data_IF_263985602687
#
_entry.id   IF_263985602687
#
_cell.length_a   1.000
_cell.length_b   1.000
_cell.length_c   1.000
_cell.angle_alpha   90.00
_cell.angle_beta   90.00
_cell.angle_gamma   90.00
#
_symmetry.space_group_name_H-M   'P 1'
#
loop_
_entity.id
_entity.type
_entity.pdbx_description
1 polymer ?
#
# COMPACT_ATOMS: atom_id res chain seq x y z
N UNK A 1 -17.77 0.45 19.62
CA UNK A 1 -16.98 0.93 18.49
C UNK A 1 -16.88 0.28 17.28
N UNK A 2 -17.71 1.20 16.35
CA UNK A 2 -17.90 0.45 15.11
C UNK A 2 -16.69 -0.05 14.36
N UNK A 3 -16.14 -1.26 13.61
CA UNK A 3 -14.62 -1.60 13.25
C UNK A 3 -14.21 -0.97 12.55
N UNK A 4 -13.07 -0.14 12.65
CA UNK A 4 -12.86 1.24 11.75
C UNK A 4 -12.21 0.28 10.06
N UNK A 5 -13.27 0.46 9.57
CA UNK A 5 -12.73 -0.14 8.03
C UNK A 5 -12.11 0.90 7.07
N UNK A 6 -11.24 0.46 6.11
CA UNK A 6 -10.58 1.11 5.22
C UNK A 6 -11.43 1.86 4.16
N UNK A 7 -11.18 2.83 3.61
CA UNK A 7 -11.71 3.66 2.43
C UNK A 7 -11.01 2.80 0.91
N UNK A 8 -12.13 2.61 0.65
CA UNK A 8 -12.14 1.87 -0.82
C UNK A 8 -12.57 2.86 -1.85
N UNK A 9 -12.01 2.63 -2.97
CA UNK A 9 -12.26 3.28 -4.55
C UNK A 9 -12.26 2.33 -5.54
N UNK A 10 -13.22 2.19 -6.28
CA UNK A 10 -13.31 1.12 -7.11
C UNK A 10 -13.10 1.10 -8.26
N UNK A 11 -12.65 0.52 -9.32
CA UNK A 11 -12.26 1.37 -10.75
C UNK A 11 -12.31 -0.34 -11.70
N UNK A 12 -12.35 0.06 -12.93
CA UNK A 12 -12.56 -1.28 -13.94
C UNK A 12 -14.52 -1.66 -14.36
N UNK A 13 -14.20 -2.96 -14.71
CA UNK A 13 -15.80 -3.45 -14.44
C UNK A 13 -16.38 -3.83 -12.94
N UNK A 14 -16.95 -3.18 -12.35
CA UNK A 14 -17.56 -3.29 -11.42
C UNK A 14 -18.07 -4.87 -11.11
N UNK A 15 -18.38 -5.62 -12.12
CA UNK A 15 -19.25 -6.59 -12.79
C UNK A 15 -18.49 -7.68 -12.76
N UNK A 16 -17.27 -7.49 -12.90
CA UNK A 16 -16.05 -8.58 -13.14
C UNK A 16 -16.10 -9.71 -12.13
N UNK A 17 -15.70 -10.81 -12.60
CA UNK A 17 -15.33 -11.92 -11.20
C UNK A 17 -14.08 -11.68 -10.72
N UNK A 18 -13.17 -11.55 -11.54
CA UNK A 18 -11.74 -11.59 -11.35
C UNK A 18 -11.88 -10.00 -10.03
N UNK A 19 -11.48 -9.91 -9.20
CA UNK A 19 -11.14 -8.93 -8.07
C UNK A 19 -9.49 -8.73 -7.90
N UNK A 20 -8.97 -7.75 -8.12
CA UNK A 20 -7.40 -6.56 -7.83
C UNK A 20 -7.40 -6.00 -7.19
N UNK A 21 -7.26 -6.11 -5.95
CA UNK A 21 -6.73 -4.84 -4.68
C UNK A 21 -5.33 -4.50 -4.49
N UNK A 22 -5.40 -2.95 -4.50
CA UNK A 22 -4.43 -2.17 -4.65
C UNK A 22 -4.49 -2.10 -2.95
N UNK A 23 -2.68 -2.03 -2.41
CA UNK A 23 -2.39 -1.62 -1.41
C UNK A 23 -1.21 -0.32 -1.39
N UNK A 24 -1.75 0.50 -1.40
CA UNK A 24 -0.50 1.73 -1.55
C UNK A 24 0.35 1.52 -0.44
N UNK A 25 2.00 2.39 -0.25
CA UNK A 25 2.89 2.44 0.86
C UNK A 25 2.74 4.26 1.30
N UNK A 26 3.45 4.57 2.37
CA UNK A 26 3.47 5.77 2.40
C UNK A 26 4.78 6.51 1.98
N UNK A 27 4.56 7.95 1.36
CA UNK A 27 3.29 8.67 2.23
C UNK A 27 2.05 8.70 1.19
N UNK A 28 1.95 7.94 0.15
CA UNK A 28 0.47 7.65 -0.91
C UNK A 28 -0.41 7.30 -0.80
N UNK A 29 -1.40 7.65 -1.39
CA UNK A 29 -3.23 7.24 -1.31
C UNK A 29 -2.87 6.46 -2.45
N UNK A 30 -4.73 6.20 -2.98
CA UNK A 30 -5.03 4.95 -3.68
C UNK A 30 -4.63 5.72 -5.44
N UNK A 31 -4.48 7.01 -5.11
CA UNK A 31 -3.68 7.78 -6.38
C UNK A 31 -2.97 7.51 -7.87
N UNK A 32 -1.74 6.51 -6.60
CA UNK A 32 -0.46 6.22 -7.01
C UNK A 32 -0.88 5.08 -8.14
N UNK A 33 -1.83 4.15 -7.93
CA UNK A 33 -2.29 3.13 -9.17
C UNK A 33 -2.97 3.65 -10.29
N UNK A 34 -3.60 4.82 -10.05
CA UNK A 34 -4.53 5.70 -11.08
C UNK A 34 -3.41 5.60 -12.69
N UNK A 35 -2.59 5.91 -12.31
CA UNK A 35 -1.30 6.01 -13.93
C UNK A 35 -1.45 4.60 -14.40
N UNK A 36 -1.85 3.62 -13.73
CA UNK A 36 -1.53 2.15 -14.49
C UNK A 36 -2.93 1.73 -14.94
N UNK A 37 -3.96 2.26 -13.79
CA UNK A 37 -5.19 1.71 -14.10
C UNK A 37 -5.52 2.53 -16.04
N UNK A 38 -4.93 3.54 -16.10
CA UNK A 38 -5.71 4.57 -17.45
C UNK A 38 -4.47 4.15 -18.71
N UNK A 39 -3.35 2.80 -18.67
CA UNK A 39 -2.46 2.82 -19.84
C UNK A 39 -3.58 2.14 -20.77
N UNK A 40 -3.35 2.76 -21.71
CA UNK A 40 -3.81 2.20 -23.16
C UNK A 40 -3.39 0.93 -23.58
N UNK A 41 -4.28 0.06 -23.79
CA UNK A 41 -3.96 -1.39 -24.53
C UNK A 41 -3.58 -2.43 -23.44
N UNK A 42 -4.00 -1.90 -22.12
CA UNK A 42 -4.04 -2.91 -20.85
C UNK A 42 -5.80 -3.20 -20.44
N UNK A 43 -6.41 -4.02 -21.07
CA UNK A 43 -7.78 -4.57 -21.14
C UNK A 43 -7.74 -5.35 -19.57
N UNK A 44 -6.70 -6.10 -19.29
CA UNK A 44 -6.85 -6.80 -18.28
C UNK A 44 -7.27 -6.27 -16.76
N UNK A 45 -6.53 -4.92 -16.51
CA UNK A 45 -7.22 -4.28 -15.36
C UNK A 45 -8.87 -3.62 -15.41
N UNK A 46 -8.72 -2.73 -17.20
CA UNK A 46 -10.17 -2.40 -17.08
C UNK A 46 -11.17 -3.85 -16.95
N UNK A 47 -11.21 -4.66 -17.50
CA UNK A 47 -12.00 -6.29 -17.36
C UNK A 47 -12.31 -6.45 -15.93
N UNK A 48 -11.29 -6.42 -14.72
CA UNK A 48 -11.26 -6.49 -13.75
C UNK A 48 -11.42 -5.66 -13.02
N UNK A 49 -12.27 -6.23 -11.67
CA UNK A 49 -12.49 -5.17 -10.68
C UNK A 49 -10.97 -4.96 -9.99
N UNK A 50 -11.14 -3.21 -10.04
CA UNK A 50 -9.79 -2.84 -9.09
C UNK A 50 -10.90 -2.33 -7.85
N UNK A 51 -10.35 -2.93 -6.81
CA UNK A 51 -10.21 -2.16 -5.38
C UNK A 51 -9.13 -1.72 -5.02
N UNK A 52 -9.24 -0.34 -5.11
CA UNK A 52 -7.86 0.19 -4.62
C UNK A 52 -8.27 1.13 -2.85
N UNK A 53 -7.40 0.89 -2.18
CA UNK A 53 -7.50 1.11 -0.80
C UNK A 53 -6.95 2.38 -0.13
N UNK A 54 -7.30 3.28 0.56
CA UNK A 54 -6.57 3.99 1.38
C UNK A 54 -6.29 3.71 2.80
N UNK A 55 -5.22 3.43 2.91
CA UNK A 55 -4.39 2.60 4.47
C UNK A 55 -4.70 4.06 5.46
N UNK A 56 -4.37 4.41 6.57
CA UNK A 56 -4.83 5.19 7.61
C UNK A 56 -3.20 6.08 7.30
N UNK A 57 -3.92 7.74 7.20
CA UNK A 57 -2.62 8.75 6.70
C UNK A 57 -2.32 8.92 8.25
N UNK A 58 -1.25 9.78 8.31
CA UNK A 58 -0.34 9.89 9.26
C UNK A 58 -0.92 11.81 10.12
N UNK A 59 -2.04 12.31 8.99
CA UNK A 59 -2.65 13.00 9.50
C UNK A 59 -3.73 12.88 10.24
N UNK A 60 -3.68 11.39 10.85
CA UNK A 60 -4.65 11.19 11.76
C UNK A 60 -6.23 11.46 11.55
N UNK A 61 -6.52 11.53 10.53
CA UNK A 61 -7.87 11.82 10.59
C UNK A 61 -8.54 10.16 10.00
N UNK A 62 -9.71 10.48 11.35
CA UNK A 62 -10.47 9.50 11.64
C UNK A 62 -9.84 8.19 12.17
N UNK A 63 -7.96 7.88 12.78
CA UNK A 63 -7.37 6.96 12.96
C UNK A 63 -6.96 7.35 14.29
N UNK A 64 -7.20 8.29 14.93
CA UNK A 64 -6.76 9.04 16.19
C UNK A 64 -6.62 7.60 17.65
N UNK A 65 -5.61 7.13 18.01
CA UNK A 65 -5.71 5.78 18.99
C UNK A 65 -6.12 5.01 18.38
N UNK A 66 -6.12 4.73 17.19
CA UNK A 66 -6.19 2.90 16.75
C UNK A 66 -4.83 2.71 16.87
N UNK A 67 -4.69 1.13 16.45
CA UNK A 67 -3.69 0.30 16.52
C UNK A 67 -3.29 0.70 15.10
N UNK A 68 -2.03 1.54 14.29
CA UNK A 68 -1.80 1.26 12.91
C UNK A 68 -0.17 0.45 12.63
N UNK A 69 -0.72 -0.67 13.81
CA UNK A 69 0.80 -2.10 13.08
C UNK A 69 0.48 -2.94 12.12
N UNK A 70 1.88 -3.60 11.00
CA UNK A 70 1.58 -3.68 10.29
C UNK A 70 0.41 -5.01 10.38
N UNK A 71 0.42 -5.93 11.09
CA UNK A 71 -0.48 -7.25 11.93
C UNK A 71 -1.99 -6.17 11.53
N UNK A 72 -2.10 -5.10 12.02
CA UNK A 72 -3.76 -4.68 12.43
C UNK A 72 -4.40 -4.33 10.80
N UNK A 73 -3.17 -3.50 10.17
CA UNK A 73 -3.23 -3.11 8.81
C UNK A 73 -3.28 -3.81 7.81
N UNK A 74 -3.00 -5.44 8.03
CA UNK A 74 -2.89 -6.91 7.44
C UNK A 74 -4.47 -7.12 7.64
N UNK A 75 -5.34 -7.05 8.88
CA UNK A 75 -6.31 -7.53 9.29
C UNK A 75 -7.49 -6.72 8.38
N UNK A 76 -6.75 -5.21 8.72
CA UNK A 76 -8.03 -4.36 7.80
C UNK A 76 -8.26 -4.75 6.32
N UNK A 77 -7.14 -5.13 5.68
CA UNK A 77 -6.98 -5.56 4.33
C UNK A 77 -8.02 -7.03 3.88
N UNK A 78 -7.51 -7.93 5.04
CA UNK A 78 -8.53 -8.73 5.02
C UNK A 78 -10.37 -8.90 4.92
N UNK A 79 -10.58 -7.97 5.95
CA UNK A 79 -11.51 -7.59 6.08
C UNK A 79 -12.32 -6.91 4.79
N UNK A 80 -11.06 -6.08 4.03
CA UNK A 80 -11.52 -5.54 2.94
C UNK A 80 -12.18 -6.52 2.02
N UNK A 81 -10.92 -7.30 1.49
CA UNK A 81 -11.11 -8.53 0.75
C UNK A 81 -12.24 -9.27 0.87
N UNK A 82 -13.03 -10.07 2.05
CA UNK A 82 -13.52 -10.56 2.37
C UNK A 82 -15.38 -9.62 2.00
N UNK A 83 -15.13 -8.44 2.24
CA UNK A 83 -16.41 -7.50 1.86
C UNK A 83 -16.61 -7.27 0.24
N UNK A 84 -15.80 -7.17 -0.15
CA UNK A 84 -15.29 -7.03 -1.72
C UNK A 84 -15.13 -8.00 -3.08
N UNK A 85 -15.11 -9.38 -2.33
CA UNK A 85 -14.95 -10.55 -3.40
C UNK A 85 -15.61 -11.43 -2.78
N UNK A 86 -16.19 -12.45 -3.50
CA UNK A 86 -16.66 -13.67 -2.78
C UNK A 86 -15.90 -15.15 -3.18
N UNK A 87 -14.31 -14.13 -3.95
CA UNK A 87 -13.32 -15.47 -4.23
C UNK A 87 -12.06 -15.07 -3.97
N UNK A 88 -10.99 -15.59 -4.38
CA UNK A 88 -9.60 -14.96 -3.97
C UNK A 88 -9.13 -14.04 -5.03
N UNK A 89 -8.28 -13.33 -5.05
CA UNK A 89 -8.09 -11.82 -5.27
C UNK A 89 -6.35 -12.30 -5.67
N UNK A 90 -6.24 -11.11 -6.73
CA UNK A 90 -4.70 -11.06 -7.22
C UNK A 90 -4.86 -9.42 -6.19
N UNK A 91 -3.71 -9.79 -5.38
CA UNK A 91 -3.33 -8.72 -4.74
C UNK A 91 -2.23 -8.21 -4.64
N UNK A 92 -2.33 -6.42 -5.09
CA UNK A 92 -1.12 -5.93 -5.22
C UNK A 92 -0.46 -4.95 -4.12
N UNK A 93 0.82 -4.90 -3.99
CA UNK A 93 1.10 -4.37 -3.03
C UNK A 93 2.35 -3.47 -3.35
N UNK A 94 2.26 -2.36 -3.18
CA UNK A 94 3.69 -1.24 -3.32
C UNK A 94 3.74 -0.63 -1.90
N UNK A 95 5.49 -0.52 -1.73
CA UNK A 95 6.25 -0.53 -0.52
C UNK A 95 5.50 -0.52 0.82
N UNK A 96 5.11 -0.33 1.66
CA UNK A 96 4.79 -0.50 2.97
C UNK A 96 3.55 -1.31 2.71
N UNK A 97 3.06 -1.35 1.71
CA UNK A 97 1.67 -2.08 1.07
C UNK A 97 2.23 -3.71 0.95
N UNK A 98 3.36 -3.61 0.34
CA UNK A 98 4.00 -5.11 -0.17
C UNK A 98 4.14 -5.68 0.84
N UNK A 99 4.77 -4.90 2.25
CA UNK A 99 4.57 -5.56 3.52
C UNK A 99 3.25 -6.16 4.22
N UNK A 100 2.63 -5.77 3.91
CA UNK A 100 0.86 -5.63 4.72
C UNK A 100 0.65 -7.17 3.29
N UNK A 101 0.79 -6.67 1.95
CA UNK A 101 0.23 -7.92 1.42
C UNK A 101 0.70 -9.08 1.56
N UNK A 102 2.33 -9.19 2.25
CA UNK A 102 3.04 -10.22 2.36
C UNK A 102 2.51 -10.87 3.59
N UNK A 103 1.73 -10.26 5.01
CA UNK A 103 1.65 -10.35 6.22
C UNK A 103 -0.04 -11.37 5.82
N UNK A 104 -1.10 -10.87 4.53
CA UNK A 104 -2.05 -11.36 4.27
C UNK A 104 -1.77 -12.56 3.63
N UNK A 105 -1.07 -12.75 2.40
CA UNK A 105 -0.51 -13.84 1.75
C UNK A 105 0.01 -14.86 2.47
N UNK A 106 0.73 -14.67 4.01
CA UNK A 106 1.02 -15.65 5.28
C UNK A 106 -0.14 -16.06 5.81
N UNK A 107 -0.68 -14.96 6.54
CA UNK A 107 -2.16 -15.44 7.50
C UNK A 107 -2.96 -16.09 6.66
N UNK A 108 -3.16 -15.72 5.71
CA UNK A 108 -4.79 -16.19 4.95
C UNK A 108 -4.28 -16.45 3.45
N UNK A 109 -3.53 -17.35 3.10
CA UNK A 109 -3.17 -17.37 1.89
C UNK A 109 -4.64 -17.98 0.75
N UNK A 110 -5.56 -18.36 1.71
CA UNK A 110 -6.80 -19.06 0.51
C UNK A 110 -7.51 -17.72 0.01
N UNK A 111 -7.20 -16.46 0.72
CA UNK A 111 -8.09 -15.45 -0.07
C UNK A 111 -7.30 -14.67 -1.23
N UNK A 112 -5.79 -15.19 -1.50
CA UNK A 112 -4.88 -14.85 -2.22
C UNK A 112 -4.42 -15.55 -3.39
N UNK A 113 -5.31 -15.70 -4.89
CA UNK A 113 -4.74 -16.33 -5.78
C UNK A 113 -3.67 -15.98 -6.68
N UNK A 114 -2.96 -14.72 -6.55
CA UNK A 114 -1.35 -13.62 -6.99
C UNK A 114 -1.29 -12.85 -6.07
N UNK A 115 0.07 -12.84 -5.94
CA UNK A 115 0.65 -11.61 -5.57
C UNK A 115 1.52 -10.98 -5.95
N UNK A 116 1.39 -9.62 -6.05
CA UNK A 116 2.60 -8.91 -6.84
C UNK A 116 2.88 -7.73 -5.87
N UNK A 117 3.93 -7.68 -5.19
CA UNK A 117 4.84 -6.70 -4.91
C UNK A 117 5.19 -5.61 -5.39
N UNK A 118 5.42 -4.64 -5.48
CA UNK A 118 6.19 -3.55 -5.99
C UNK A 118 7.09 -2.77 -5.10
N UNK A 119 8.11 -2.63 -5.33
CA UNK A 119 9.57 -1.69 -4.22
C UNK A 119 9.71 -2.79 -3.24
N UNK A 120 9.04 -3.51 -2.50
CA UNK A 120 10.03 -3.64 -1.43
C UNK A 120 9.65 -5.33 -1.83
N UNK A 121 10.65 -6.51 -1.70
CA UNK A 121 10.15 -7.88 -2.03
C UNK A 121 9.93 -8.77 -1.01
N UNK A 122 9.63 -9.65 -0.92
CA UNK A 122 9.83 -10.88 0.43
C UNK A 122 10.83 -10.66 0.95
N UNK A 123 10.42 -10.33 2.41
CA UNK A 123 11.76 -10.41 3.51
C UNK A 123 13.34 -10.48 3.37
N UNK A 124 13.95 -9.75 3.06
CA UNK A 124 15.11 -9.95 2.78
C UNK A 124 15.73 -10.35 4.33
N UNK A 125 16.28 -12.05 4.20
CA UNK A 125 17.30 -12.47 4.97
C UNK A 125 18.32 -11.78 5.11
N UNK A 126 18.76 -11.14 6.21
CA UNK A 126 19.76 -10.52 6.36
C UNK A 126 21.06 -11.56 6.72
N UNK A 127 21.74 -11.85 6.46
CA UNK A 127 22.21 -13.16 6.52
C UNK A 127 23.90 -13.05 5.59
N UNK A 128 23.75 -12.09 5.15
CA UNK A 128 25.08 -11.94 4.13
C UNK A 128 25.17 -10.42 4.15
N UNK A 129 26.75 -10.18 4.75
CA UNK A 129 27.09 -8.55 4.66
C UNK A 129 27.06 -8.10 3.64
N UNK A 130 26.48 -8.44 2.43
CA UNK A 130 26.26 -7.57 1.08
C UNK A 130 24.84 -6.64 1.37
N UNK A 131 24.37 -7.95 2.22
CA UNK A 131 22.65 -7.32 2.86
C UNK A 131 22.65 -6.52 3.76
N UNK A 132 23.70 -6.42 4.72
CA UNK A 132 23.61 -5.65 5.82
C UNK A 132 24.24 -4.23 5.51
N UNK A 133 25.27 -4.17 4.37
CA UNK A 133 25.54 -2.68 3.78
C UNK A 133 24.31 -1.78 2.80
N UNK A 134 23.53 -2.83 2.26
CA UNK A 134 22.09 -2.53 1.99
C UNK A 134 21.03 -1.77 3.15
N UNK A 135 21.25 -2.79 3.88
CA UNK A 135 20.34 -2.36 4.93
C UNK A 135 20.92 -0.77 5.23
N UNK A 136 22.09 -0.45 5.70
CA UNK A 136 22.45 1.11 5.85
C UNK A 136 22.00 1.57 4.96
N UNK A 137 21.74 1.67 3.71
CA UNK A 137 20.99 2.39 2.66
C UNK A 137 19.72 2.39 2.96
N UNK A 138 19.01 1.42 3.00
CA UNK A 138 17.60 1.97 3.88
C UNK A 138 17.58 2.54 5.00
N UNK A 139 17.97 2.45 5.78
CA UNK A 139 18.20 3.53 7.02
C UNK A 139 18.64 4.53 6.72
N UNK A 140 19.77 4.86 5.74
CA UNK A 140 20.07 6.13 5.37
C UNK A 140 18.81 6.80 4.87
N UNK A 141 17.83 6.14 3.95
CA UNK A 141 16.72 6.14 3.17
C UNK A 141 15.74 6.64 3.69
N UNK A 142 15.03 5.87 4.92
CA UNK A 142 14.24 6.48 6.02
C UNK A 142 14.63 7.48 7.09
N UNK A 143 16.21 7.61 7.18
CA UNK A 143 16.57 8.88 7.67
C UNK A 143 16.08 10.13 7.67
N UNK A 144 16.27 10.00 5.98
CA UNK A 144 16.21 11.13 5.06
C UNK A 144 15.05 11.61 4.83
N UNK A 145 14.57 10.74 4.50
CA UNK A 145 12.47 11.49 4.47
C UNK A 145 12.17 11.29 5.75
N UNK A 146 12.50 10.88 6.97
CA UNK A 146 12.03 10.95 8.39
C UNK A 146 12.26 12.30 8.65
N UNK A 147 13.35 13.25 8.55
CA UNK A 147 13.64 14.54 8.42
C UNK A 147 13.36 15.33 8.01
N UNK A 148 13.02 15.04 6.20
CA UNK A 148 12.51 16.13 5.31
C UNK A 148 10.84 15.87 5.97
N UNK A 149 10.01 14.78 6.31
CA UNK A 149 8.83 14.88 7.10
C UNK A 149 8.52 15.81 8.26
N UNK A 150 9.97 15.53 9.25
CA UNK A 150 9.70 16.28 10.45
C UNK A 150 9.98 18.01 9.84
N UNK A 151 10.97 18.16 9.21
CA UNK A 151 11.20 20.00 8.49
C UNK A 151 10.15 20.16 7.75
N UNK A 152 9.48 19.37 7.29
CA UNK A 152 8.25 20.06 6.37
C UNK A 152 7.16 20.58 7.31
N UNK A 153 6.96 19.47 8.73
CA UNK A 153 6.41 20.09 9.62
C UNK A 153 6.51 21.17 10.55
N UNK A 154 7.73 21.33 10.94
CA UNK A 154 8.39 22.91 11.66
C UNK A 154 8.88 23.77 10.49
N UNK A 155 8.81 23.75 9.81
CA UNK A 155 9.82 24.49 8.44
C UNK A 155 9.08 25.30 7.82
N UNK A 156 9.57 26.07 6.49
CA UNK A 156 8.97 26.73 5.68
C UNK A 156 8.24 26.55 4.89
N UNK A 157 8.72 25.29 4.77
CA UNK A 157 7.77 24.20 3.44
C UNK A 157 6.55 23.95 3.74
N UNK A 158 5.67 24.55 2.91
CA UNK A 158 3.95 24.46 3.35
C UNK A 158 4.03 22.67 2.18
N UNK A 159 2.82 22.10 2.86
CA UNK A 159 2.58 20.56 2.15
C UNK A 159 2.49 20.70 0.35
N UNK A 160 1.99 22.00 -0.19
CA UNK A 160 1.69 22.48 -2.05
C UNK A 160 3.18 22.36 -2.43
N UNK A 161 4.32 22.12 -2.06
CA UNK A 161 5.49 22.04 -2.51
C UNK A 161 6.31 21.20 -2.81
N UNK A 162 5.56 20.15 -1.67
CA UNK A 162 6.56 18.45 -1.52
C UNK A 162 6.41 17.82 -3.36
N UNK A 163 4.98 18.02 -3.77
CA UNK A 163 4.73 17.22 -4.92
C UNK A 163 5.38 17.49 -5.79
N UNK A 164 6.34 18.94 -6.25
CA UNK A 164 7.04 19.19 -7.00
C UNK A 164 8.17 18.72 -6.73
N UNK A 165 9.20 17.97 -5.74
CA UNK A 165 10.47 17.70 -5.86
C UNK A 165 10.38 15.87 -5.91
N UNK A 166 9.66 15.61 -5.89
CA UNK A 166 9.10 13.95 -5.90
C UNK A 166 8.84 13.74 -7.63
N UNK A 167 8.60 14.45 -8.55
CA UNK A 167 8.15 14.45 -9.64
C UNK A 167 9.15 14.67 -11.00
N UNK A 168 10.50 15.33 -10.87
CA UNK A 168 11.43 15.43 -11.65
C UNK A 168 12.59 14.52 -11.32
#
# INVERSE_FOLDING_TARGET
MAASQLRVHVAGDPSATETVVFVHGWPDDHTVFEPMLSLPGDDALSESRCVLVDLPRADGAGWVGEDLSFPRLASLVVDTIRSESDGPVTLVGHDWGSVIASLVLRDQPELVSRCVLLDVGAQPRFDTPALAARGLGILAYFSVNTAAFLLGRVGPLRPGKQRSLISE
#
